data_IF_100441845098
#
_entry.id   IF_100441845098
#
_cell.length_a   1.000
_cell.length_b   1.000
_cell.length_c   1.000
_cell.angle_alpha   90.00
_cell.angle_beta   90.00
_cell.angle_gamma   90.00
#
_symmetry.space_group_name_H-M   'P 1'
#
loop_
_entity.id
_entity.type
_entity.pdbx_description
1 polymer ?
#
# COMPACT_ATOMS: atom_id res chain seq x y z
N UNK A 1 -16.04 -0.79 0.84
CA UNK A 1 -14.63 -2.01 0.84
C UNK A 1 -13.60 -1.76 1.38
N UNK A 2 -12.75 -2.92 1.42
CA UNK A 2 -11.53 -2.97 2.17
C UNK A 2 -10.40 -3.81 1.33
N UNK A 3 -8.87 -2.71 0.46
CA UNK A 3 -8.09 -3.70 -0.03
C UNK A 3 -7.18 -3.84 0.33
N UNK A 4 -6.28 -5.01 0.76
CA UNK A 4 -4.50 -4.83 0.75
C UNK A 4 -4.42 -4.26 -0.22
N UNK A 5 -3.34 -3.11 -0.35
CA UNK A 5 -2.39 -2.89 -0.85
C UNK A 5 -0.96 -3.29 -1.05
N UNK A 6 -0.76 -3.45 0.52
CA UNK A 6 1.02 -3.73 0.88
C UNK A 6 1.29 -4.88 2.20
N UNK A 7 2.36 -4.56 2.69
CA UNK A 7 2.19 -4.69 4.19
C UNK A 7 1.85 -3.95 5.35
N UNK A 8 1.74 -2.77 4.62
CA UNK A 8 1.83 -1.26 6.07
C UNK A 8 0.62 -0.22 4.95
N UNK A 9 -0.10 -0.82 3.80
CA UNK A 9 -0.82 0.04 2.85
C UNK A 9 -2.22 -0.94 2.80
N UNK A 10 -2.99 -0.26 2.70
CA UNK A 10 -4.64 -0.59 2.41
C UNK A 10 -5.07 0.72 1.33
N UNK A 11 -6.31 0.45 0.90
CA UNK A 11 -7.57 0.77 -0.04
C UNK A 11 -8.44 0.56 1.05
N UNK A 12 -8.94 1.74 1.23
CA UNK A 12 -10.92 1.42 1.49
C UNK A 12 -11.92 2.55 0.42
N UNK A 13 -12.81 1.95 0.18
CA UNK A 13 -13.36 2.30 -0.50
C UNK A 13 -15.14 2.73 0.16
N UNK A 14 -15.18 4.03 0.38
CA UNK A 14 -16.31 4.80 1.23
C UNK A 14 -17.32 5.37 0.12
N UNK A 15 -17.04 5.34 -0.91
CA UNK A 15 -17.93 6.18 -1.84
C UNK A 15 -19.17 6.32 -1.39
N UNK A 16 -19.80 5.04 -1.39
CA UNK A 16 -21.26 4.84 -1.22
C UNK A 16 -21.61 5.57 0.42
N UNK A 17 -20.92 5.62 1.37
CA UNK A 17 -21.54 6.13 2.48
C UNK A 17 -20.61 7.61 2.56
N UNK A 18 -20.15 7.90 2.16
CA UNK A 18 -20.00 9.50 1.46
C UNK A 18 -20.84 10.47 0.96
N UNK A 19 -21.45 9.43 0.04
CA UNK A 19 -23.07 10.63 -0.74
C UNK A 19 -24.07 10.10 -0.30
N UNK A 20 -24.07 9.01 0.75
CA UNK A 20 -25.69 8.79 1.82
C UNK A 20 -25.22 10.20 2.65
N UNK A 21 -26.17 11.20 2.10
CA UNK A 21 -26.75 12.25 3.19
C UNK A 21 -27.39 11.94 4.44
N UNK A 22 -27.83 10.79 4.60
CA UNK A 22 -28.75 10.47 5.49
C UNK A 22 -28.33 9.64 6.95
N UNK A 23 -27.19 9.26 6.66
CA UNK A 23 -26.90 8.06 7.58
C UNK A 23 -25.94 8.71 8.93
N UNK A 24 -25.05 9.77 8.40
CA UNK A 24 -24.16 10.72 9.44
C UNK A 24 -24.29 10.81 10.54
N UNK A 25 -25.98 11.26 10.47
CA UNK A 25 -26.47 12.03 11.64
C UNK A 25 -27.03 10.57 12.69
N UNK A 26 -27.17 9.26 12.60
CA UNK A 26 -27.80 7.76 13.23
C UNK A 26 -26.64 6.76 13.27
N UNK A 27 -25.48 6.50 12.38
CA UNK A 27 -24.84 5.45 12.72
C UNK A 27 -23.35 5.43 12.72
N UNK A 28 -22.35 6.18 13.41
CA UNK A 28 -21.22 5.63 13.83
C UNK A 28 -21.02 4.39 14.99
N UNK A 29 -21.76 3.27 14.83
CA UNK A 29 -21.69 2.06 15.41
C UNK A 29 -20.77 1.53 14.30
N UNK A 30 -19.84 1.86 14.38
CA UNK A 30 -17.96 0.60 13.97
C UNK A 30 -18.14 -0.16 14.93
N UNK A 31 -19.08 -1.48 14.31
CA UNK A 31 -18.90 -2.64 15.41
C UNK A 31 -17.13 -2.96 15.33
N UNK A 32 -16.74 -3.45 16.55
CA UNK A 32 -15.37 -3.98 16.40
C UNK A 32 -15.93 -5.71 16.35
N UNK A 33 -15.10 -5.90 15.55
CA UNK A 33 -14.78 -7.89 14.91
C UNK A 33 -14.61 -8.24 16.07
N UNK A 34 -16.24 -9.21 16.68
CA UNK A 34 -15.69 -9.89 17.73
C UNK A 34 -15.25 -11.17 16.61
N UNK A 35 -13.81 -11.25 16.77
CA UNK A 35 -12.69 -12.50 17.18
C UNK A 35 -12.28 -12.45 18.33
N UNK A 36 -12.63 -13.57 18.62
CA UNK A 36 -11.90 -14.85 19.40
C UNK A 36 -10.72 -14.93 19.29
N UNK A 37 -9.46 -14.09 19.91
CA UNK A 37 -8.53 -14.58 19.74
C UNK A 37 -8.13 -14.75 21.50
N UNK A 38 -8.26 -16.23 21.62
CA UNK A 38 -7.73 -16.99 23.14
C UNK A 38 -6.26 -16.37 23.30
N UNK A 39 -6.20 -15.37 24.31
CA UNK A 39 -4.72 -15.07 25.01
C UNK A 39 -4.18 -15.41 25.96
N UNK A 40 -3.87 -16.84 26.22
CA UNK A 40 -4.05 -17.33 27.66
C UNK A 40 -2.83 -16.30 28.49
N UNK A 41 -2.92 -16.08 29.48
CA UNK A 41 -1.92 -15.06 30.33
C UNK A 41 -2.34 -15.38 31.50
N UNK A 42 -2.01 -16.34 32.30
CA UNK A 42 -2.02 -17.03 33.43
C UNK A 42 -2.68 -15.94 35.01
N UNK A 43 -3.77 -16.39 35.76
CA UNK A 43 -4.59 -16.07 37.08
C UNK A 43 -3.78 -14.81 38.01
N UNK A 44 -4.61 -14.39 38.05
CA UNK A 44 -5.11 -13.79 39.28
C UNK A 44 -6.32 -13.31 40.14
N UNK A 45 -6.72 -13.94 41.30
CA UNK A 45 -7.52 -14.69 42.15
C UNK A 45 -8.50 -13.16 42.64
N UNK A 46 -10.20 -13.66 42.84
CA UNK A 46 -11.04 -13.15 43.84
C UNK A 46 -11.71 -11.64 43.20
N UNK A 47 -12.98 -11.39 43.11
CA UNK A 47 -14.27 -12.85 44.14
C UNK A 47 -15.33 -12.24 43.20
N UNK A 48 -15.95 -13.31 43.60
CA UNK A 48 -17.59 -13.34 43.30
C UNK A 48 -18.56 -12.79 43.71
N UNK A 49 -19.23 -11.57 42.80
CA UNK A 49 -20.81 -11.24 43.31
C UNK A 49 -22.01 -11.63 42.62
N UNK A 50 -22.89 -12.64 42.44
CA UNK A 50 -24.09 -12.54 42.07
C UNK A 50 -25.25 -11.44 41.93
N UNK A 51 -25.83 -11.57 40.74
CA UNK A 51 -27.03 -10.39 41.11
C UNK A 51 -26.93 -9.17 40.24
N UNK A 52 -27.05 -8.74 39.01
CA UNK A 52 -28.13 -7.83 38.58
C UNK A 52 -28.29 -6.65 38.75
N UNK A 53 -27.33 -5.89 37.72
CA UNK A 53 -27.61 -4.49 37.32
C UNK A 53 -27.29 -4.48 36.04
N UNK A 54 -28.45 -3.95 35.38
CA UNK A 54 -28.11 -3.48 33.44
C UNK A 54 -26.86 -2.22 33.72
N UNK A 55 -26.06 -2.77 32.95
CA UNK A 55 -24.21 -2.12 32.82
C UNK A 55 -25.21 -1.13 31.43
N UNK A 56 -25.18 -0.12 31.97
CA UNK A 56 -25.38 1.43 31.59
C UNK A 56 -24.86 1.15 29.93
N UNK A 57 -25.38 1.22 28.51
CA UNK A 57 -25.05 1.65 27.80
C UNK A 57 -24.55 2.88 27.69
N UNK A 58 -23.51 3.30 27.69
CA UNK A 58 -22.51 4.31 27.53
C UNK A 58 -22.45 4.50 25.56
N UNK A 59 -23.71 4.87 24.75
CA UNK A 59 -23.92 5.15 24.08
C UNK A 59 -23.22 6.63 23.87
N UNK A 60 -22.10 6.89 22.94
CA UNK A 60 -21.80 8.28 22.79
C UNK A 60 -22.59 8.39 22.00
N UNK A 61 -23.90 9.00 22.03
CA UNK A 61 -24.67 9.73 20.88
C UNK A 61 -24.64 11.11 20.78
N UNK A 62 -23.42 11.55 20.54
CA UNK A 62 -22.85 13.19 19.99
C UNK A 62 -23.55 13.17 18.87
N UNK A 63 -24.75 14.09 18.57
CA UNK A 63 -25.39 14.79 17.41
C UNK A 63 -24.25 16.17 17.07
N UNK A 64 -23.77 15.29 15.96
CA UNK A 64 -22.50 16.04 14.77
C UNK A 64 -22.85 17.68 15.08
N UNK A 65 -22.55 18.22 15.67
CA UNK A 65 -22.52 19.55 15.71
C UNK A 65 -21.89 20.06 14.73
N UNK A 66 -22.28 21.42 13.42
CA UNK A 66 -21.95 22.16 12.18
C UNK A 66 -20.43 21.87 12.66
N UNK A 67 -20.08 22.55 13.52
CA UNK A 67 -18.10 22.90 13.95
C UNK A 67 -17.64 20.97 14.46
N UNK A 68 -18.21 20.26 14.38
CA UNK A 68 -17.47 18.85 14.91
C UNK A 68 -17.24 18.81 13.13
N UNK A 69 -17.82 19.09 12.19
CA UNK A 69 -18.07 18.38 10.67
C UNK A 69 -17.04 19.30 9.85
N UNK A 70 -16.17 20.31 10.85
CA UNK A 70 -14.73 20.69 10.09
C UNK A 70 -13.77 20.25 10.49
N UNK A 71 -13.29 19.49 11.43
CA UNK A 71 -12.56 19.43 12.72
C UNK A 71 -11.68 18.71 11.42
N UNK A 72 -11.95 17.99 10.58
CA UNK A 72 -10.94 17.29 9.71
C UNK A 72 -9.71 18.00 9.16
N UNK A 73 -10.13 19.46 9.09
CA UNK A 73 -9.05 20.45 8.20
C UNK A 73 -7.74 20.84 8.83
N UNK A 74 -7.80 20.47 10.65
CA UNK A 74 -6.83 20.88 10.78
C UNK A 74 -5.56 19.96 10.75
N UNK A 75 -6.32 18.61 10.33
CA UNK A 75 -5.27 17.40 10.08
C UNK A 75 -4.98 17.08 8.83
N UNK A 76 -5.80 17.93 7.80
CA UNK A 76 -5.85 17.65 6.27
C UNK A 76 -4.88 18.79 5.20
N UNK A 77 -4.07 18.30 4.98
CA UNK A 77 -3.07 19.25 3.87
C UNK A 77 -3.82 19.11 2.70
N UNK A 78 -4.46 20.74 1.75
CA UNK A 78 -5.05 20.40 0.75
C UNK A 78 -4.21 20.36 -0.31
N UNK A 79 -4.25 19.58 -1.20
CA UNK A 79 -3.27 20.05 -2.18
C UNK A 79 -3.30 21.16 -3.59
N UNK A 80 -2.70 21.57 -3.81
CA UNK A 80 -2.43 23.27 -4.66
C UNK A 80 -3.66 24.01 -4.77
N UNK A 81 -4.25 24.42 -3.34
CA UNK A 81 -5.17 25.19 -3.12
C UNK A 81 -5.01 27.03 -2.97
N UNK A 82 -5.17 27.82 -3.84
CA UNK A 82 -5.16 28.70 -3.41
C UNK A 82 -6.25 29.48 -2.42
N UNK A 83 -5.63 30.16 -1.31
CA UNK A 83 -6.55 30.27 -0.21
C UNK A 83 -8.55 30.60 -0.24
N UNK A 84 -8.01 32.18 -0.94
CA UNK A 84 -9.32 32.37 -1.69
C UNK A 84 -10.71 31.55 -1.83
N UNK A 85 -10.49 30.55 -2.41
CA UNK A 85 -11.79 29.53 -2.51
C UNK A 85 -12.46 29.10 -2.27
N UNK A 86 -11.99 28.98 -0.93
CA UNK A 86 -11.89 27.67 1.00
C UNK A 86 -13.23 28.36 0.93
N UNK A 87 -13.61 29.90 0.85
CA UNK A 87 -14.75 30.47 1.41
C UNK A 87 -15.81 30.35 0.89
N UNK A 88 -15.90 29.72 0.04
CA UNK A 88 -17.02 29.29 -0.87
C UNK A 88 -17.87 28.62 -0.76
N UNK A 89 -17.10 27.48 -0.56
CA UNK A 89 -17.84 26.02 -1.02
C UNK A 89 -18.38 25.88 0.06
N UNK A 90 -19.04 27.04 0.86
CA UNK A 90 -20.61 26.95 1.40
C UNK A 90 -22.01 27.48 0.79
N UNK A 91 -21.92 27.64 -0.59
CA UNK A 91 -23.59 27.57 -1.27
C UNK A 91 -23.46 26.01 -1.55
N UNK A 92 -25.16 26.03 -1.22
CA UNK A 92 -25.62 24.85 -1.08
C UNK A 92 -26.01 23.98 -2.09
N UNK A 93 -25.15 24.39 -3.67
CA UNK A 93 -25.28 23.87 -4.63
C UNK A 93 -24.03 23.53 -5.45
N UNK A 94 -22.83 23.32 -4.87
CA UNK A 94 -21.87 22.75 -5.29
C UNK A 94 -21.55 21.39 -4.91
N UNK A 95 -21.15 20.77 -6.37
CA UNK A 95 -20.27 19.48 -6.74
C UNK A 95 -20.66 18.70 -5.33
N UNK A 96 -21.70 17.31 -5.29
CA UNK A 96 -21.70 16.17 -4.32
C UNK A 96 -20.91 15.45 -4.19
N UNK A 97 -19.56 15.88 -5.20
CA UNK A 97 -18.24 15.15 -4.98
C UNK A 97 -17.67 15.36 -4.01
N UNK A 98 -17.12 16.96 -3.83
CA UNK A 98 -16.22 17.39 -3.31
C UNK A 98 -16.86 17.40 -1.70
N UNK A 99 -18.32 17.31 -1.18
CA UNK A 99 -19.15 17.13 -0.26
C UNK A 99 -18.95 15.55 0.09
N UNK A 100 -18.85 15.32 -0.66
CA UNK A 100 -18.55 13.29 -0.07
C UNK A 100 -16.89 13.28 0.04
N UNK A 101 -15.95 14.45 -0.82
CA UNK A 101 -14.17 13.96 -0.35
C UNK A 101 -13.96 14.64 0.72
N UNK A 102 -15.19 15.51 1.27
CA UNK A 102 -14.89 16.30 2.91
C UNK A 102 -15.30 15.08 3.66
N UNK A 103 -16.68 14.41 3.65
CA UNK A 103 -16.88 12.91 4.27
C UNK A 103 -15.86 12.12 4.36
N UNK A 104 -15.19 12.03 3.83
CA UNK A 104 -14.02 11.00 3.57
C UNK A 104 -13.16 11.60 3.91
N UNK A 105 -12.39 12.63 4.19
CA UNK A 105 -11.41 13.66 5.51
C UNK A 105 -12.04 13.07 6.34
N UNK A 106 -13.40 13.20 7.07
CA UNK A 106 -14.00 13.27 8.29
C UNK A 106 -13.49 11.41 8.69
N UNK A 107 -14.16 10.61 8.34
CA UNK A 107 -14.46 9.15 8.06
C UNK A 107 -12.91 8.65 8.29
N UNK A 108 -11.38 9.37 7.40
CA UNK A 108 -9.92 9.32 7.47
C UNK A 108 -9.52 9.55 9.05
N UNK A 109 -9.74 10.65 9.45
CA UNK A 109 -9.35 11.05 10.94
C UNK A 109 -10.04 10.00 11.99
N UNK A 110 -11.27 9.80 11.98
CA UNK A 110 -12.15 8.79 13.14
C UNK A 110 -11.25 7.51 12.77
N UNK A 111 -10.55 7.15 11.86
CA UNK A 111 -10.12 5.72 11.45
C UNK A 111 -8.67 5.82 11.97
N UNK A 112 -7.82 6.85 11.61
CA UNK A 112 -6.55 7.29 12.78
C UNK A 112 -6.45 7.76 14.17
N UNK A 113 -7.90 7.98 14.59
CA UNK A 113 -7.32 7.89 15.71
C UNK A 113 -8.36 6.88 16.39
N UNK A 114 -8.73 6.23 15.69
CA UNK A 114 -9.45 5.02 16.47
C UNK A 114 -8.23 3.34 16.38
N UNK A 115 -7.19 3.79 15.41
CA UNK A 115 -6.32 3.25 15.46
C UNK A 115 -4.80 3.60 16.52
N UNK A 116 -4.94 4.87 16.74
CA UNK A 116 -4.12 5.35 17.27
C UNK A 116 -4.58 5.04 18.76
N UNK A 117 -5.39 5.03 19.39
CA UNK A 117 -6.17 5.04 20.51
C UNK A 117 -5.92 2.89 21.23
N UNK A 118 -6.39 2.55 20.18
CA UNK A 118 -5.87 1.03 20.20
C UNK A 118 -4.89 0.37 20.11
N UNK A 119 -3.80 0.98 19.23
CA UNK A 119 -2.73 0.14 19.20
C UNK A 119 -1.29 1.11 19.51
N UNK A 120 -1.42 2.73 19.63
CA UNK A 120 -0.40 3.38 19.61
C UNK A 120 0.18 3.72 17.92
N UNK A 121 -0.58 3.06 17.04
CA UNK A 121 0.29 3.24 16.10
C UNK A 121 -0.27 4.51 15.01
N UNK A 122 0.85 5.54 14.43
CA UNK A 122 0.43 6.81 13.71
C UNK A 122 -0.31 6.30 11.89
N UNK A 123 -1.06 6.45 11.80
CA UNK A 123 -1.57 6.27 10.16
C UNK A 123 -1.32 7.83 9.10
N UNK A 124 -0.39 7.99 8.26
CA UNK A 124 -0.97 8.72 6.78
C UNK A 124 -1.96 8.23 5.59
N UNK A 125 -3.38 9.15 5.74
CA UNK A 125 -3.90 8.89 4.82
C UNK A 125 -4.11 9.62 3.78
N UNK A 126 -4.44 9.54 2.71
CA UNK A 126 -4.47 9.97 1.38
C UNK A 126 -6.52 10.06 0.82
N UNK A 127 -6.69 10.83 0.68
CA UNK A 127 -8.00 11.29 0.18
C UNK A 127 -8.64 11.63 -1.57
N UNK A 128 -8.66 10.82 -2.69
CA UNK A 128 -9.40 11.64 -3.28
C UNK A 128 -10.24 10.67 -4.07
N UNK A 129 -10.85 10.69 -5.67
CA UNK A 129 -11.79 10.13 -6.42
C UNK A 129 -10.90 8.38 -6.94
N UNK A 130 -9.81 8.49 -7.07
CA UNK A 130 -9.49 7.30 -7.44
C UNK A 130 -8.06 6.52 -6.52
N UNK A 131 -7.79 5.52 -6.81
CA UNK A 131 -6.61 4.57 -6.61
C UNK A 131 -5.46 5.16 -6.19
N UNK A 132 -4.95 5.76 -7.50
CA UNK A 132 -3.36 6.05 -8.24
C UNK A 132 -3.53 7.55 -7.46
N UNK A 133 -4.54 8.21 -7.35
CA UNK A 133 -4.47 9.66 -6.50
C UNK A 133 -4.65 10.16 -5.13
N UNK A 134 -5.28 8.71 -4.62
CA UNK A 134 -5.17 9.33 -3.34
C UNK A 134 -3.70 8.43 -3.16
N UNK A 135 -3.38 7.70 -3.39
CA UNK A 135 -2.04 7.35 -3.23
C UNK A 135 -1.10 8.37 -3.05
N UNK A 136 -0.76 9.19 -3.98
CA UNK A 136 -0.49 10.46 -3.96
C UNK A 136 -0.53 11.53 -3.01
N UNK A 137 -1.89 11.55 -2.67
CA UNK A 137 -2.62 12.54 -1.90
C UNK A 137 -2.09 12.11 -0.77
N UNK A 138 -1.86 10.85 -0.34
CA UNK A 138 -1.07 10.07 0.85
C UNK A 138 0.36 10.63 1.51
N UNK A 139 1.18 11.08 0.30
CA UNK A 139 2.84 11.55 0.64
C UNK A 139 2.43 12.74 0.98
N UNK A 140 1.07 13.94 0.55
CA UNK A 140 1.70 15.16 1.17
C UNK A 140 0.72 15.31 2.68
N UNK A 141 0.28 14.35 3.22
CA UNK A 141 -0.53 14.19 4.60
C UNK A 141 0.62 13.29 5.42
N UNK A 142 1.98 13.35 5.00
CA UNK A 142 2.98 12.96 5.91
C UNK A 142 3.47 13.76 6.53
N UNK A 143 4.41 13.63 8.12
CA UNK A 143 3.74 12.08 8.76
C UNK A 143 2.14 12.48 9.60
N UNK A 144 1.74 11.81 10.19
CA UNK A 144 0.46 11.26 10.79
C UNK A 144 -0.66 12.91 11.03
N UNK A 145 -0.83 12.82 8.98
CA UNK A 145 -2.05 13.14 8.59
C UNK A 145 -2.35 13.04 7.64
N UNK A 146 -3.12 13.57 7.14
CA UNK A 146 -4.17 12.89 5.74
C UNK A 146 -4.17 14.37 4.44
N UNK A 147 -3.79 13.78 3.55
CA UNK A 147 -3.72 14.82 2.27
C UNK A 147 -4.76 14.41 1.26
N UNK A 148 -5.47 15.71 0.65
CA UNK A 148 -6.75 15.62 0.10
C UNK A 148 -6.18 16.67 -1.79
N UNK A 149 -6.61 15.35 -2.23
CA UNK A 149 -6.51 16.33 -4.27
C UNK A 149 -7.88 15.93 -4.30
N UNK A 150 -8.26 17.00 -4.51
CA UNK A 150 -9.46 17.72 -5.26
C UNK A 150 -9.45 17.32 -6.78
N UNK A 151 -10.36 16.73 -7.40
CA UNK A 151 -10.29 16.92 -9.08
C UNK A 151 -9.79 17.94 -9.79
N UNK A 152 -10.17 19.02 -9.21
CA UNK A 152 -9.57 20.56 -9.79
C UNK A 152 -7.81 20.63 -9.60
N UNK A 153 -7.34 20.35 -8.38
CA UNK A 153 -5.80 20.08 -8.78
C UNK A 153 -5.42 18.69 -8.90
N UNK A 154 -6.21 17.69 -9.47
CA UNK A 154 -5.30 16.20 -10.12
C UNK A 154 -4.63 17.07 -11.09
N UNK A 155 -4.90 18.11 -12.32
CA UNK A 155 -3.97 18.04 -13.65
C UNK A 155 -2.77 18.56 -12.94
N UNK A 156 -2.53 19.52 -11.61
CA UNK A 156 -1.76 20.31 -11.23
C UNK A 156 -0.68 19.22 -10.74
N UNK A 157 -1.30 18.56 -10.04
CA UNK A 157 -0.49 16.91 -8.95
C UNK A 157 0.16 16.30 -9.77
N UNK A 158 0.03 15.87 -11.25
CA UNK A 158 -0.02 15.12 -12.36
C UNK A 158 1.37 15.63 -13.10
N UNK A 159 0.98 17.02 -13.15
CA UNK A 159 1.73 17.92 -13.87
C UNK A 159 3.35 17.62 -13.12
N UNK A 160 3.41 18.16 -11.94
CA UNK A 160 4.40 18.28 -11.13
C UNK A 160 5.03 16.50 -10.48
N UNK A 161 4.27 15.79 -10.65
CA UNK A 161 4.62 14.27 -10.17
C UNK A 161 5.53 13.47 -10.82
N UNK A 162 6.88 13.49 -10.16
CA UNK A 162 7.52 12.20 -10.92
C UNK A 162 7.28 11.36 -11.50
N UNK A 163 7.69 10.63 -12.53
CA UNK A 163 7.11 9.42 -13.28
C UNK A 163 6.94 7.93 -12.31
N UNK A 164 8.76 8.17 -11.28
CA UNK A 164 9.32 7.23 -10.51
C UNK A 164 8.25 7.24 -9.49
N UNK A 165 7.60 7.90 -9.50
CA UNK A 165 6.81 8.70 -7.80
C UNK A 165 5.28 7.55 -7.62
N UNK A 166 4.91 7.49 -9.10
CA UNK A 166 3.46 7.06 -9.47
C UNK A 166 3.14 5.05 -9.26
N UNK A 167 2.60 4.71 -8.70
CA UNK A 167 1.98 3.26 -8.37
C UNK A 167 2.63 2.69 -9.63
N UNK A 168 3.03 1.40 -9.92
CA UNK A 168 3.33 0.92 -11.12
C UNK A 168 4.48 1.39 -11.69
N UNK A 169 4.73 2.73 -11.91
CA UNK A 169 5.95 3.08 -12.57
C UNK A 169 7.16 3.19 -12.30
N UNK A 170 7.59 2.88 -11.00
CA UNK A 170 8.80 2.95 -10.47
C UNK A 170 10.01 1.81 -11.19
N UNK A 171 9.36 0.92 -11.86
CA UNK A 171 9.76 -0.30 -12.59
C UNK A 171 10.29 -0.12 -14.16
N UNK A 172 10.41 -1.16 -14.86
CA UNK A 172 10.53 -1.38 -16.27
C UNK A 172 9.77 -0.31 -17.35
N UNK A 173 8.36 -0.49 -17.04
CA UNK A 173 7.52 0.58 -17.47
C UNK A 173 7.82 1.98 -17.52
N UNK A 174 8.04 2.44 -16.54
CA UNK A 174 8.35 3.86 -16.18
C UNK A 174 9.95 4.23 -16.90
N UNK A 175 10.85 3.45 -16.84
CA UNK A 175 12.45 3.60 -17.52
C UNK A 175 12.16 3.22 -18.64
N UNK A 176 11.29 2.93 -19.57
CA UNK A 176 10.95 2.84 -20.96
C UNK A 176 10.08 3.82 -21.45
N UNK A 177 9.30 4.67 -20.24
CA UNK A 177 8.38 6.07 -20.96
C UNK A 177 9.91 6.83 -20.66
N UNK A 178 10.38 6.97 -19.88
CA UNK A 178 11.39 7.77 -19.71
C UNK A 178 12.38 8.09 -21.25
N UNK A 179 12.71 6.89 -21.69
CA UNK A 179 13.23 6.33 -23.09
C UNK A 179 12.85 7.40 -24.26
N UNK A 180 11.45 7.27 -24.26
CA UNK A 180 10.52 7.89 -25.04
C UNK A 180 10.27 9.79 -24.72
N UNK A 181 10.76 10.10 -24.28
CA UNK A 181 10.59 11.55 -23.63
C UNK A 181 11.33 12.57 -23.93
N UNK A 182 11.65 13.37 -23.96
CA UNK A 182 12.67 14.64 -24.62
C UNK A 182 13.75 14.59 -23.46
N UNK A 183 14.71 14.53 -23.09
CA UNK A 183 15.78 14.98 -21.93
C UNK A 183 15.18 15.97 -21.07
N UNK A 184 15.72 15.76 -20.04
CA UNK A 184 15.55 16.34 -19.13
C UNK A 184 13.46 16.17 -18.38
N UNK A 185 12.71 15.82 -19.36
CA UNK A 185 11.12 15.89 -18.68
C UNK A 185 11.06 14.56 -18.20
N UNK A 186 10.72 14.49 -16.83
CA UNK A 186 10.17 13.11 -15.45
C UNK A 186 9.23 13.26 -15.08
N UNK A 187 8.26 14.13 -15.51
CA UNK A 187 7.11 14.00 -14.63
C UNK A 187 5.93 13.42 -15.71
N UNK A 188 4.85 12.87 -14.70
CA UNK A 188 3.67 12.48 -15.64
C UNK A 188 2.56 13.54 -16.79
N UNK A 189 2.98 15.03 -16.29
CA UNK A 189 2.74 16.13 -17.07
C UNK A 189 3.09 16.33 -18.57
N UNK A 190 4.78 15.89 -18.13
CA UNK A 190 5.39 15.36 -19.65
C UNK A 190 4.93 14.53 -20.71
N UNK A 191 4.36 13.10 -20.02
CA UNK A 191 3.68 12.18 -20.76
C UNK A 191 2.38 12.73 -21.73
N UNK A 192 1.95 13.14 -20.87
CA UNK A 192 0.41 13.90 -21.13
C UNK A 192 0.88 14.77 -22.46
N UNK A 193 2.05 15.83 -22.37
CA UNK A 193 2.14 16.75 -23.58
C UNK A 193 2.79 16.08 -24.46
N UNK A 194 3.77 15.01 -24.18
CA UNK A 194 4.54 14.92 -25.70
C UNK A 194 3.92 13.17 -26.26
N UNK A 195 3.60 12.72 -25.77
CA UNK A 195 3.15 11.07 -25.56
C UNK A 195 1.76 10.86 -25.95
N UNK A 196 1.28 10.86 -27.77
CA UNK A 196 -0.01 10.23 -27.84
C UNK A 196 -0.12 8.59 -27.30
N UNK A 197 -1.47 8.52 -27.06
CA UNK A 197 -1.63 7.48 -26.84
C UNK A 197 -1.45 5.92 -28.16
N UNK A 198 -1.10 7.11 -29.54
CA UNK A 198 -0.83 5.59 -30.17
C UNK A 198 0.49 5.55 -30.10
N UNK A 199 1.54 6.50 -29.96
CA UNK A 199 2.91 5.91 -29.73
C UNK A 199 3.62 5.65 -28.02
N UNK A 200 2.17 5.39 -26.99
CA UNK A 200 2.17 4.66 -25.79
C UNK A 200 1.85 3.32 -26.20
N UNK A 201 0.69 3.06 -27.14
CA UNK A 201 0.28 1.33 -27.39
C UNK A 201 1.65 1.02 -28.03
N UNK A 202 2.15 1.42 -29.02
CA UNK A 202 3.31 1.27 -30.27
C UNK A 202 4.42 0.55 -29.56
N UNK A 203 4.80 1.63 -28.45
CA UNK A 203 6.10 1.19 -27.29
C UNK A 203 5.55 0.37 -25.99
N UNK A 204 4.25 0.25 -25.95
CA UNK A 204 3.86 -0.51 -24.51
C UNK A 204 3.03 -1.74 -24.86
N UNK A 205 3.05 -1.76 -26.03
CA UNK A 205 1.20 -2.65 -26.08
C UNK A 205 0.06 -1.56 -25.79
N UNK A 206 -1.16 -2.02 -26.61
CA UNK A 206 -2.44 -1.51 -26.82
C UNK A 206 -2.98 -1.52 -24.74
N UNK A 207 -2.79 -2.11 -24.07
CA UNK A 207 -3.48 -1.90 -22.91
C UNK A 207 -2.64 -1.09 -21.86
N UNK A 208 -1.16 -1.47 -22.17
CA UNK A 208 -0.74 -0.47 -21.07
C UNK A 208 -0.40 0.64 -21.71
N UNK A 209 -0.17 0.80 -22.85
CA UNK A 209 -0.44 2.36 -23.63
C UNK A 209 -1.39 3.42 -23.25
N UNK A 210 -3.24 2.38 -23.32
CA UNK A 210 -4.40 3.06 -22.85
C UNK A 210 -4.12 2.90 -21.00
N UNK A 211 -3.44 1.91 -20.11
CA UNK A 211 -3.15 2.70 -18.73
C UNK A 211 -2.23 3.74 -18.67
N UNK A 212 -0.84 3.98 -19.04
CA UNK A 212 -0.01 5.06 -19.06
C UNK A 212 -1.05 6.30 -19.58
N UNK A 213 -2.03 6.25 -20.35
CA UNK A 213 -2.42 7.95 -21.04
C UNK A 213 -3.47 8.17 -20.04
N UNK A 214 -4.01 7.29 -19.30
CA UNK A 214 -5.41 7.70 -18.32
C UNK A 214 -4.70 7.80 -17.28
N UNK A 215 -3.38 7.18 -16.89
CA UNK A 215 -2.79 7.69 -15.43
C UNK A 215 -2.01 8.63 -15.79
N UNK A 216 -1.27 8.87 -16.35
CA UNK A 216 -0.82 10.44 -16.57
C UNK A 216 -1.76 11.80 -16.25
N UNK A 217 -2.89 11.47 -16.68
CA UNK A 217 -4.18 12.47 -16.85
C UNK A 217 -4.34 12.69 -15.14
N UNK A 218 -4.11 11.51 -13.96
CA UNK A 218 -4.90 11.17 -12.84
C UNK A 218 -6.16 10.40 -13.37
N UNK A 219 -6.40 9.80 -14.19
CA UNK A 219 -7.46 8.71 -14.60
C UNK A 219 -6.80 6.90 -14.22
N UNK A 220 -8.09 6.26 -13.54
CA UNK A 220 -7.58 5.21 -12.65
C UNK A 220 -8.90 4.63 -12.25
N UNK A 221 -9.24 3.68 -13.61
CA UNK A 221 -10.37 2.83 -13.34
C UNK A 221 -10.58 2.23 -12.16
N UNK A 222 -8.92 1.55 -11.60
CA UNK A 222 -9.25 0.38 -11.04
C UNK A 222 -10.17 0.37 -9.61
N UNK A 223 -10.95 -0.10 -9.68
CA UNK A 223 -11.64 -0.31 -8.47
C UNK A 223 -10.88 -0.98 -6.56
N UNK A 224 -11.65 -0.51 -6.10
CA UNK A 224 -11.26 -1.05 -4.67
C UNK A 224 -11.51 -2.67 -4.73
N UNK A 225 -10.76 -3.31 -4.57
CA UNK A 225 -10.97 -5.01 -4.51
C UNK A 225 -11.34 -5.14 -3.25
N UNK A 226 -12.86 -5.93 -3.32
CA UNK A 226 -12.74 -6.54 -1.53
C UNK A 226 -11.81 -7.82 -1.14
N UNK A 227 -10.90 -7.74 -0.14
CA UNK A 227 -10.05 -8.40 0.26
C UNK A 227 -10.82 -9.41 1.04
N UNK A 228 -11.20 -11.21 0.75
CA UNK A 228 -12.13 -11.36 1.89
C UNK A 228 -10.68 -12.59 2.29
N UNK A 229 -10.52 -11.93 3.64
CA UNK A 229 -9.40 -12.14 4.76
C UNK A 229 -8.61 -11.58 4.23
N UNK A 230 -7.72 -10.40 5.18
CA UNK A 230 -6.64 -10.09 5.13
C UNK A 230 -5.47 -11.18 4.99
N UNK A 231 -5.68 -12.48 4.34
CA UNK A 231 -4.39 -13.46 4.66
C UNK A 231 -3.65 -13.32 3.57
N UNK A 232 -2.12 -13.31 4.33
CA UNK A 232 -1.12 -13.45 3.86
C UNK A 232 -1.05 -14.26 2.43
N UNK A 233 -0.62 -14.24 1.48
CA UNK A 233 -0.86 -15.24 0.56
C UNK A 233 0.05 -16.52 0.06
N UNK A 234 1.42 -15.75 0.63
CA UNK A 234 2.60 -16.49 0.99
C UNK A 234 3.47 -16.17 2.11
N UNK A 235 3.70 -17.30 2.76
CA UNK A 235 5.13 -16.68 3.83
C UNK A 235 6.22 -17.39 3.04
N UNK A 236 7.12 -15.94 3.15
CA UNK A 236 8.37 -16.11 2.66
C UNK A 236 9.63 -15.58 3.61
N UNK A 237 11.02 -16.17 3.40
CA UNK A 237 11.99 -16.07 4.18
C UNK A 237 13.61 -16.41 3.19
N UNK A 238 14.18 -15.10 2.98
CA UNK A 238 15.17 -14.81 2.30
C UNK A 238 16.40 -14.23 2.73
N UNK A 239 17.87 -14.74 2.20
CA UNK A 239 19.01 -14.27 2.60
C UNK A 239 19.64 -13.73 1.38
N UNK A 240 20.42 -12.73 1.33
CA UNK A 240 21.30 -12.51 0.04
C UNK A 240 22.39 -12.71 0.97
N UNK A 241 23.63 -13.15 0.37
CA UNK A 241 25.13 -13.91 0.97
C UNK A 241 26.11 -13.44 0.00
N UNK A 242 26.95 -12.84 0.25
CA UNK A 242 28.10 -12.51 -0.40
C UNK A 242 28.62 -14.21 -0.81
N UNK A 243 30.31 -14.03 -1.30
CA UNK A 243 30.76 -15.56 -1.71
C UNK A 243 30.78 -16.39 0.27
N UNK A 244 30.20 -17.56 -0.15
CA UNK A 244 30.22 -18.76 1.15
C UNK A 244 30.25 -20.07 0.43
N UNK A 245 30.70 -20.66 1.14
CA UNK A 245 31.05 -21.94 0.80
C UNK A 245 30.06 -23.11 1.25
N UNK A 246 30.04 -24.10 0.71
CA UNK A 246 28.26 -25.02 0.80
C UNK A 246 28.49 -25.53 2.53
N UNK A 247 29.47 -25.48 3.61
CA UNK A 247 28.84 -26.18 4.90
C UNK A 247 27.91 -24.82 5.65
N UNK A 248 28.54 -23.89 5.20
CA UNK A 248 28.20 -22.77 5.56
C UNK A 248 26.42 -22.35 5.10
N UNK A 249 26.27 -22.53 3.40
CA UNK A 249 25.04 -22.45 3.06
C UNK A 249 23.92 -23.48 4.12
N UNK A 250 24.24 -24.33 4.17
CA UNK A 250 23.66 -25.56 4.77
C UNK A 250 22.66 -25.18 6.21
N UNK A 251 23.48 -24.34 6.90
CA UNK A 251 23.36 -23.81 8.04
C UNK A 251 22.25 -22.62 8.31
N UNK A 252 22.43 -21.68 6.90
CA UNK A 252 21.53 -21.18 6.50
C UNK A 252 20.76 -21.83 6.11
N UNK A 253 20.29 -22.65 5.19
CA UNK A 253 19.05 -23.65 4.89
C UNK A 253 18.16 -23.65 5.87
N UNK A 254 18.90 -24.64 6.91
CA UNK A 254 18.06 -25.16 8.23
C UNK A 254 17.57 -23.55 8.56
N UNK A 255 18.01 -22.76 8.69
CA UNK A 255 17.44 -21.78 9.31
C UNK A 255 16.49 -20.71 9.11
N UNK A 256 16.65 -20.21 7.73
CA UNK A 256 15.32 -20.31 6.98
C UNK A 256 13.85 -21.17 6.57
N UNK A 257 14.52 -22.40 6.92
CA UNK A 257 13.46 -23.39 7.07
C UNK A 257 12.59 -22.95 8.45
N UNK A 258 13.75 -23.39 9.39
CA UNK A 258 13.26 -23.23 10.98
C UNK A 258 11.64 -21.59 10.96
N UNK A 259 12.64 -20.77 10.47
CA UNK A 259 11.49 -19.36 10.52
C UNK A 259 10.75 -19.76 9.44
N UNK A 260 10.50 -20.03 8.17
CA UNK A 260 9.18 -20.58 7.82
C UNK A 260 8.15 -21.49 8.59
N UNK A 261 8.52 -22.92 8.83
CA UNK A 261 7.57 -23.97 9.98
C UNK A 261 7.23 -23.27 10.70
N UNK A 262 7.87 -22.36 11.54
CA UNK A 262 7.06 -21.69 12.67
C UNK A 262 6.14 -20.87 12.32
N UNK A 263 6.47 -19.40 11.22
CA UNK A 263 5.03 -18.98 10.85
C UNK A 263 4.25 -19.98 9.74
N UNK A 264 4.80 -20.60 9.19
CA UNK A 264 3.27 -21.66 8.88
C UNK A 264 2.98 -22.01 10.07
N UNK A 265 3.25 -22.96 11.00
CA UNK A 265 2.73 -23.68 11.94
C UNK A 265 1.45 -21.77 12.83
N UNK A 266 1.89 -21.07 12.80
CA UNK A 266 1.65 -20.10 13.62
C UNK A 266 0.19 -19.23 12.60
N UNK A 267 0.24 -19.47 11.29
CA UNK A 267 -0.62 -19.36 9.84
C UNK A 267 -1.55 -20.52 10.08
N UNK A 268 -1.52 -21.34 10.40
CA UNK A 268 -2.33 -22.56 10.56
C UNK A 268 -2.91 -22.46 11.63
N UNK A 269 -2.60 -22.11 13.10
CA UNK A 269 -3.34 -22.20 13.94
C UNK A 269 -4.28 -20.98 14.07
N UNK A 270 -4.20 -19.91 13.45
CA UNK A 270 -4.55 -18.22 13.34
C UNK A 270 -5.92 -18.69 12.10
N UNK A 271 -5.84 -19.34 11.18
CA UNK A 271 -6.85 -18.90 10.06
C UNK A 271 -6.69 -20.57 9.16
N UNK A 272 -6.40 -21.81 9.80
CA UNK A 272 -7.09 -23.18 9.58
C UNK A 272 -6.95 -23.41 7.92
N UNK A 273 -5.43 -23.25 7.83
CA UNK A 273 -4.89 -23.64 6.48
C UNK A 273 -3.75 -23.92 6.53
N UNK A 274 -3.34 -24.58 5.45
CA UNK A 274 -2.07 -25.17 5.16
C UNK A 274 -1.39 -24.74 4.02
N UNK A 275 -0.16 -24.62 3.68
CA UNK A 275 0.48 -24.33 2.40
C UNK A 275 0.48 -25.12 1.60
N UNK A 276 -0.30 -25.25 0.53
CA UNK A 276 0.07 -26.86 -0.59
C UNK A 276 1.57 -26.76 -1.89
N UNK A 277 2.16 -25.71 -2.09
CA UNK A 277 3.62 -26.11 -2.51
C UNK A 277 4.34 -25.05 -1.29
N UNK A 278 6.00 -25.21 -2.11
CA UNK A 278 7.29 -24.96 -1.51
C UNK A 278 7.72 -25.13 -2.65
N UNK A 279 8.63 -23.52 -2.99
CA UNK A 279 9.01 -23.06 -3.99
C UNK A 279 10.60 -22.53 -3.25
N UNK A 280 11.99 -23.12 -3.28
CA UNK A 280 13.08 -22.27 -3.34
C UNK A 280 13.96 -21.93 -4.30
N UNK A 281 14.13 -20.77 -4.23
CA UNK A 281 14.95 -19.86 -5.64
C UNK A 281 16.05 -19.68 -4.97
N UNK A 282 17.55 -19.30 -5.69
CA UNK A 282 18.57 -19.23 -5.63
C UNK A 282 19.27 -18.51 -6.44
N UNK A 283 19.90 -17.84 -6.37
CA UNK A 283 20.97 -16.63 -7.95
C UNK A 283 22.38 -17.34 -7.33
N UNK A 284 23.09 -17.45 -8.55
CA UNK A 284 24.39 -18.30 -8.16
C UNK A 284 25.07 -17.29 -9.61
N UNK A 285 26.51 -16.15 -8.80
CA UNK A 285 26.80 -15.83 -9.82
C UNK A 285 27.94 -16.65 -10.32
N UNK A 286 28.17 -16.90 -11.67
CA UNK A 286 29.16 -17.43 -12.42
C UNK A 286 30.72 -16.56 -12.22
N UNK A 287 31.65 -17.33 -11.41
CA UNK A 287 32.61 -16.41 -11.63
C UNK A 287 33.59 -17.19 -13.48
N UNK A 288 33.48 -16.77 -14.08
CA UNK A 288 34.33 -17.19 -15.62
C UNK A 288 35.42 -17.95 -15.14
N UNK A 289 35.59 -18.97 -15.24
CA UNK A 289 36.94 -19.95 -15.03
C UNK A 289 37.53 -19.59 -16.69
N UNK A 290 38.73 -18.73 -16.65
CA UNK A 290 40.11 -19.08 -18.15
C UNK A 290 40.67 -19.62 -17.74
N UNK A 291 40.91 -21.24 -18.00
CA UNK A 291 41.78 -22.15 -18.55
C UNK A 291 42.90 -21.29 -19.22
N UNK A 292 43.78 -21.54 -19.04
CA UNK A 292 45.28 -20.81 -20.01
C UNK A 292 45.82 -22.31 -20.12
N UNK A 293 45.59 -22.65 -21.27
CA UNK A 293 46.71 -23.26 -21.71
C UNK A 293 48.02 -23.12 -22.32
N UNK A 294 49.33 -23.15 -21.17
CA UNK A 294 50.76 -23.11 -22.08
C UNK A 294 50.50 -24.09 -22.99
N UNK A 295 50.95 -24.34 -24.05
CA UNK A 295 51.59 -25.42 -24.42
C UNK A 295 52.93 -24.90 -24.78
N UNK A 296 54.25 -25.92 -24.13
CA UNK A 296 55.02 -25.64 -24.60
C UNK A 296 55.47 -26.87 -25.37
N UNK A 297 56.47 -26.69 -26.18
CA UNK A 297 57.01 -27.65 -27.21
C UNK A 297 57.81 -28.62 -26.57
N UNK A 298 57.89 -29.51 -27.33
CA UNK A 298 57.93 -31.22 -26.43
C UNK A 298 59.66 -30.62 -26.15
N UNK A 299 59.53 -32.00 -24.87
CA UNK A 299 61.13 -32.18 -24.84
C UNK A 299 61.12 -33.73 -23.20
N UNK A 300 61.30 -34.85 -24.19
CA UNK A 300 61.53 -35.81 -23.86
C UNK A 300 61.27 -36.11 -22.15
N UNK A 301 60.75 -37.80 -22.15
CA UNK A 301 60.82 -38.64 -20.90
C UNK A 301 60.02 -38.27 -19.62
N UNK A 302 58.99 -39.12 -19.60
CA UNK A 302 58.53 -40.14 -17.87
C UNK A 302 57.15 -39.62 -17.28
N UNK A 303 56.78 -40.51 -16.77
CA UNK A 303 55.63 -40.56 -15.86
C UNK A 303 55.23 -39.80 -14.98
N UNK A 304 54.65 -39.19 -14.28
CA UNK A 304 53.27 -39.80 -13.51
C UNK A 304 52.29 -38.70 -12.65
N UNK A 305 51.08 -39.28 -12.88
CA UNK A 305 50.31 -39.44 -11.57
C UNK A 305 49.80 -37.62 -11.02
N UNK A 306 48.64 -37.78 -11.00
CA UNK A 306 47.32 -36.77 -10.49
C UNK A 306 47.39 -36.75 -8.95
N UNK A 307 47.63 -35.82 -8.02
CA UNK A 307 46.99 -35.71 -6.96
C UNK A 307 45.80 -34.73 -7.22
#
# INVERSE_FOLDING_TARGET
VLERASIDELFVDITNHCYDKGRLASSAKFDSPKGNAHFDGEEKSYATCEEGQKLSTCCMERSVNQSSLQSWRNDTTICHEEESQISQYVNEDDDDVILALQHGCFVAKLIRQSVFDSLGFTLSVGISTSKLVSKLAASYGKPNGQGLILPTAIGKVMEETKIKKVRNFGGKIGKKIQTLLPPGEETMGSIARFLSLADLSAALGREMGQMVFDACRGEDGELVKETVGALTKSITAFKSFGPLSFPALEKWVVLLATDIVARVELDTKRNERYPKNCNIQYVCEFVSFSFWFTFIPKLQHRALVFE
#
